data_IF_641919516312
#
_entry.id   IF_641919516312
#
_cell.length_a   1.000
_cell.length_b   1.000
_cell.length_c   1.000
_cell.angle_alpha   90.00
_cell.angle_beta   90.00
_cell.angle_gamma   90.00
#
_symmetry.space_group_name_H-M   'P 1'
#
loop_
_entity.id
_entity.type
_entity.pdbx_description
1 polymer ?
#
# COMPACT_ATOMS: atom_id res chain seq x y z
N UNK A 1 -4.09 -4.30 -10.20
CA UNK A 1 -5.49 -3.58 -9.15
C UNK A 1 -6.67 -4.26 -9.73
N UNK A 2 -6.99 -4.82 -8.55
CA UNK A 2 -7.90 -5.96 -8.78
C UNK A 2 -9.51 -5.32 -8.23
N UNK A 3 -10.57 -5.23 -9.22
CA UNK A 3 -11.99 -4.30 -8.81
C UNK A 3 -12.90 -5.48 -7.72
N UNK A 4 -12.68 -4.98 -6.83
CA UNK A 4 -13.85 -5.55 -6.23
C UNK A 4 -15.09 -4.62 -5.58
N UNK A 5 -16.51 -5.65 -6.51
CA UNK A 5 -17.81 -4.88 -5.58
C UNK A 5 -18.20 -5.06 -4.38
N UNK A 6 -18.53 -3.71 -4.12
CA UNK A 6 -19.19 -3.63 -2.61
C UNK A 6 -20.46 -4.46 -2.31
N UNK A 7 -20.74 -4.95 -1.35
CA UNK A 7 -21.60 -5.51 -0.75
C UNK A 7 -22.85 -5.38 -1.18
N UNK A 8 -23.03 -4.04 -1.07
CA UNK A 8 -24.42 -3.43 -1.68
C UNK A 8 -24.79 -3.05 -2.71
N UNK A 9 -23.52 -3.79 -3.95
CA UNK A 9 -23.68 -3.32 -5.14
C UNK A 9 -23.90 -2.17 -5.85
N UNK A 10 -23.97 -0.98 -4.97
CA UNK A 10 -23.96 0.28 -5.27
C UNK A 10 -22.49 1.01 -6.00
N UNK A 11 -21.52 0.50 -5.19
CA UNK A 11 -20.32 1.07 -5.63
C UNK A 11 -18.93 -0.03 -5.78
N UNK A 12 -18.45 0.48 -6.49
CA UNK A 12 -17.05 -0.90 -6.23
C UNK A 12 -15.63 -0.59 -5.99
N UNK A 13 -14.77 -1.58 -4.73
CA UNK A 13 -13.77 -0.45 -4.27
C UNK A 13 -12.64 -1.52 -5.77
N UNK A 14 -11.57 -0.81 -6.23
CA UNK A 14 -10.41 -1.06 -6.38
C UNK A 14 -9.01 -1.15 -5.26
N UNK A 15 -8.69 -2.27 -5.24
CA UNK A 15 -6.93 -2.70 -4.73
C UNK A 15 -5.94 -1.91 -5.76
N UNK A 16 -5.70 -0.91 -5.39
CA UNK A 16 -4.06 -0.62 -6.37
C UNK A 16 -3.08 -0.88 -5.95
N UNK A 17 -2.05 -0.77 -6.97
CA UNK A 17 -0.93 -1.25 -6.77
C UNK A 17 -0.09 -0.37 -6.07
N UNK A 18 1.04 -0.52 -5.42
CA UNK A 18 1.56 -0.06 -4.60
C UNK A 18 1.74 1.95 -5.52
N UNK A 19 1.78 2.92 -4.44
CA UNK A 19 2.05 4.79 -5.29
C UNK A 19 0.66 4.87 -5.52
N UNK A 20 -0.18 3.92 -6.15
CA UNK A 20 -1.82 4.53 -7.29
C UNK A 20 -2.73 4.40 -5.70
N UNK A 21 -3.78 5.46 -5.76
CA UNK A 21 -4.89 5.98 -5.22
C UNK A 21 -6.15 5.94 -6.12
N UNK A 22 -7.20 6.84 -5.74
CA UNK A 22 -8.60 6.97 -6.41
C UNK A 22 -9.12 5.48 -6.21
N UNK A 23 -10.41 5.63 -6.91
CA UNK A 23 -11.59 4.61 -7.29
C UNK A 23 -11.09 3.77 -8.34
N UNK A 24 -10.23 3.94 -9.07
CA UNK A 24 -9.74 3.13 -10.32
C UNK A 24 -8.16 3.00 -10.51
N UNK A 25 -7.94 3.33 -9.12
CA UNK A 25 -6.28 3.24 -9.08
C UNK A 25 -5.75 4.65 -10.16
N UNK A 26 -6.44 5.20 -10.63
CA UNK A 26 -5.76 6.46 -11.44
C UNK A 26 -5.12 7.59 -11.48
N UNK A 27 -4.71 7.84 -9.57
CA UNK A 27 -4.25 8.58 -9.18
C UNK A 27 -2.84 8.39 -8.86
N UNK A 28 -1.90 8.66 -8.37
CA UNK A 28 -1.05 8.43 -8.06
C UNK A 28 -1.24 9.29 -6.80
N UNK A 29 -0.51 8.73 -5.61
CA UNK A 29 -0.15 8.69 -3.83
C UNK A 29 0.55 9.32 -3.65
N UNK A 30 0.40 11.08 -3.90
CA UNK A 30 1.47 11.73 -4.39
C UNK A 30 1.21 12.46 -2.04
N UNK A 31 -0.02 11.51 -1.01
CA UNK A 31 0.37 12.12 -0.01
C UNK A 31 -0.60 11.26 1.09
N UNK A 32 0.01 11.70 2.31
CA UNK A 32 -1.24 10.90 3.28
C UNK A 32 -2.70 10.98 3.85
N UNK A 33 -2.92 11.77 3.07
CA UNK A 33 -4.92 11.94 2.87
C UNK A 33 -5.28 10.88 2.13
N UNK A 34 -4.07 10.02 1.15
CA UNK A 34 -4.95 9.17 0.22
C UNK A 34 -4.76 7.77 0.65
N UNK A 35 -4.53 7.89 2.47
CA UNK A 35 -4.04 6.85 3.14
C UNK A 35 -3.54 5.50 2.16
N UNK A 36 -2.15 5.61 1.83
CA UNK A 36 -1.45 4.87 0.80
C UNK A 36 -1.00 3.52 2.09
N UNK A 37 -0.96 4.01 3.13
CA UNK A 37 -0.05 2.70 4.10
C UNK A 37 -1.13 2.07 4.24
N UNK A 38 -0.99 0.58 4.41
CA UNK A 38 -1.58 -0.44 5.15
C UNK A 38 -1.26 -1.21 6.19
N UNK A 39 -1.90 -1.77 6.78
CA UNK A 39 -1.43 -3.01 7.77
C UNK A 39 -0.99 -2.06 8.91
N UNK A 40 -1.55 -1.05 9.08
CA UNK A 40 -1.20 -0.13 10.25
C UNK A 40 0.30 -0.09 10.34
N UNK A 41 0.46 0.47 8.93
CA UNK A 41 1.76 1.55 8.40
C UNK A 41 1.83 2.85 9.19
N UNK A 42 2.71 3.44 9.23
CA UNK A 42 2.66 5.06 9.54
C UNK A 42 2.83 5.47 8.42
N UNK A 43 1.82 6.93 8.15
CA UNK A 43 2.22 7.54 6.48
C UNK A 43 3.05 8.16 7.15
N UNK A 44 3.90 9.36 6.18
CA UNK A 44 4.55 10.09 6.81
C UNK A 44 4.48 10.87 5.35
N UNK A 45 4.14 12.33 5.19
CA UNK A 45 4.13 13.26 4.00
C UNK A 45 5.58 13.92 4.19
N UNK A 46 6.04 13.92 2.26
CA UNK A 46 7.43 14.32 2.33
C UNK A 46 7.43 15.92 2.86
N UNK A 47 8.16 16.26 2.40
CA UNK A 47 8.46 17.72 2.65
C UNK A 47 8.06 18.56 1.86
N UNK A 48 8.15 17.89 0.40
CA UNK A 48 7.96 18.42 -0.68
C UNK A 48 6.32 18.24 -1.17
N UNK A 49 5.48 18.01 -0.42
CA UNK A 49 4.21 17.34 -0.06
C UNK A 49 4.10 16.85 -1.39
N UNK A 50 4.74 16.37 -2.47
CA UNK A 50 4.68 15.37 -3.72
C UNK A 50 5.00 14.04 -3.63
N UNK A 51 4.90 13.76 -2.22
CA UNK A 51 5.56 12.45 -2.34
C UNK A 51 4.90 11.69 -0.75
N UNK A 52 4.89 11.01 -0.55
CA UNK A 52 4.56 9.89 0.78
C UNK A 52 5.62 9.24 1.49
N UNK A 53 6.12 8.37 3.00
CA UNK A 53 6.26 7.43 2.90
C UNK A 53 6.18 6.64 4.37
N UNK A 54 5.75 5.72 3.76
CA UNK A 54 5.26 4.40 5.03
C UNK A 54 6.35 4.23 5.77
N UNK A 55 6.07 3.70 7.06
CA UNK A 55 6.87 3.36 7.69
C UNK A 55 6.03 2.22 8.29
N UNK A 56 6.65 0.84 7.25
CA UNK A 56 6.07 -0.65 7.46
C UNK A 56 6.83 -1.10 8.89
N UNK A 57 5.58 -1.91 9.63
CA UNK A 57 5.62 -2.82 10.49
C UNK A 57 7.25 -3.84 10.44
N UNK A 58 7.66 -4.39 11.31
CA UNK A 58 8.19 -5.92 11.30
C UNK A 58 8.04 -6.63 10.12
N UNK A 59 6.41 -6.91 10.19
CA UNK A 59 6.14 -8.10 9.29
C UNK A 59 5.33 -7.53 7.84
N UNK A 60 5.49 -6.36 7.66
CA UNK A 60 5.66 -5.99 5.94
C UNK A 60 6.26 -4.94 5.70
N UNK A 61 6.27 -4.56 3.95
CA UNK A 61 7.24 -4.06 3.36
C UNK A 61 6.72 -3.97 2.14
N UNK A 62 7.54 -2.89 1.02
CA UNK A 62 6.92 -2.39 0.05
C UNK A 62 6.51 -0.82 0.49
N UNK A 63 6.28 0.04 -0.72
CA UNK A 63 6.19 1.16 -0.58
C UNK A 63 5.17 1.66 0.23
N UNK A 64 4.07 0.80 0.53
CA UNK A 64 2.65 0.92 1.12
C UNK A 64 2.54 -0.17 2.39
N UNK A 65 3.47 -0.72 2.63
CA UNK A 65 3.25 -1.66 3.45
C UNK A 65 2.83 -2.86 3.40
N UNK A 66 1.73 -3.06 2.27
CA UNK A 66 1.26 -4.39 1.54
C UNK A 66 1.87 -5.48 1.44
N UNK A 67 2.94 -6.07 1.64
CA UNK A 67 3.92 -6.82 0.68
C UNK A 67 4.14 -7.47 2.43
N UNK A 68 3.83 -8.77 2.69
CA UNK A 68 4.50 -9.74 4.20
C UNK A 68 5.80 -10.17 4.09
N UNK A 69 6.53 -9.05 4.84
CA UNK A 69 7.85 -9.80 4.94
C UNK A 69 8.19 -11.20 5.39
N UNK A 70 8.05 -12.11 4.25
CA UNK A 70 8.35 -13.69 4.21
C UNK A 70 9.71 -13.56 5.13
N UNK A 71 10.31 -13.78 6.60
CA UNK A 71 10.88 -14.05 6.99
C UNK A 71 12.19 -15.30 6.71
N UNK A 72 11.55 -16.52 5.27
CA UNK A 72 12.60 -17.15 4.38
C UNK A 72 12.11 -16.63 3.22
N UNK A 73 13.08 -15.88 2.62
CA UNK A 73 13.29 -16.33 1.09
C UNK A 73 14.06 -17.48 1.53
N UNK A 74 13.21 -18.53 0.78
CA UNK A 74 14.56 -19.97 0.72
C UNK A 74 15.09 -19.70 -0.06
N UNK A 75 16.04 -18.68 -0.67
CA UNK A 75 17.86 -18.22 -0.99
C UNK A 75 18.37 -17.73 0.14
N UNK A 76 17.83 -17.98 1.51
CA UNK A 76 19.26 -17.29 2.22
C UNK A 76 19.47 -18.13 3.68
N UNK A 77 18.40 -19.89 3.66
CA UNK A 77 18.83 -21.01 4.00
C UNK A 77 19.73 -21.99 3.56
N UNK A 78 21.12 -21.26 3.27
CA UNK A 78 22.10 -22.17 2.98
C UNK A 78 22.34 -23.03 3.91
N UNK A 79 22.41 -24.60 3.88
CA UNK A 79 23.02 -25.42 4.69
C UNK A 79 24.29 -25.45 4.48
#
# INVERSE_FOLDING_TARGET
>A
GTCHMLPDNSDFVCECPEGLTGRLCQKRATSCSDSPCFNGAICKNSRDQKSFTCECNNNWTGRNCDIPITLCKPDSCSN
#
